data_IF_210619042867
#
_entry.id   IF_210619042867
#
_cell.length_a   1.000
_cell.length_b   1.000
_cell.length_c   1.000
_cell.angle_alpha   90.00
_cell.angle_beta   90.00
_cell.angle_gamma   90.00
#
_symmetry.space_group_name_H-M   'P 1'
#
loop_
_entity.id
_entity.type
_entity.pdbx_description
1 polymer ?
#
# COMPACT_ATOMS: atom_id res chain seq x y z
N UNK A 1 -52.97 13.46 -36.28
CA UNK A 1 -53.77 14.91 -36.46
C UNK A 1 -54.96 15.16 -35.84
N UNK A 2 -54.21 16.74 -34.95
CA UNK A 2 -54.84 17.23 -34.43
C UNK A 2 -54.93 17.57 -32.95
N UNK A 3 -54.27 18.73 -32.60
CA UNK A 3 -54.07 19.30 -30.85
C UNK A 3 -55.51 19.81 -30.41
N UNK A 4 -55.82 19.46 -28.88
CA UNK A 4 -55.95 20.82 -28.46
C UNK A 4 -55.59 20.97 -26.74
N UNK A 5 -55.55 22.26 -26.72
CA UNK A 5 -54.72 22.56 -24.95
C UNK A 5 -55.83 23.12 -24.51
N UNK A 6 -56.49 22.85 -23.39
CA UNK A 6 -56.53 23.80 -22.11
C UNK A 6 -55.73 23.30 -20.79
N UNK A 7 -55.59 25.11 -20.74
CA UNK A 7 -54.91 25.08 -18.98
C UNK A 7 -55.92 25.45 -18.47
N UNK A 8 -55.85 25.40 -17.02
CA UNK A 8 -56.53 26.24 -16.03
C UNK A 8 -56.13 26.32 -14.40
N UNK A 9 -55.38 26.54 -14.05
CA UNK A 9 -54.39 27.35 -12.47
C UNK A 9 -55.25 27.15 -11.73
N UNK A 10 -55.34 26.81 -10.52
CA UNK A 10 -55.55 27.30 -9.15
C UNK A 10 -54.48 26.92 -7.81
N UNK A 11 -54.34 27.64 -7.22
CA UNK A 11 -53.30 27.75 -6.05
C UNK A 11 -53.84 27.13 -4.84
N UNK A 12 -53.58 26.21 -4.18
CA UNK A 12 -53.23 26.46 -2.87
C UNK A 12 -52.10 25.57 -2.07
N UNK A 13 -50.65 26.19 -1.46
CA UNK A 13 -49.81 26.10 -0.64
C UNK A 13 -50.15 24.50 0.35
N UNK A 14 -49.34 23.82 0.87
CA UNK A 14 -48.49 23.12 2.06
C UNK A 14 -47.05 22.74 1.73
N UNK A 15 -46.36 23.56 2.25
CA UNK A 15 -44.98 23.49 3.43
C UNK A 15 -44.63 22.43 3.00
N UNK A 16 -43.73 22.23 2.13
CA UNK A 16 -41.89 20.94 2.63
C UNK A 16 -41.50 21.30 2.83
N UNK A 17 -40.33 20.83 3.98
CA UNK A 17 -38.96 21.32 4.82
C UNK A 17 -37.75 21.76 3.47
N UNK A 18 -36.97 22.76 3.67
CA UNK A 18 -35.75 23.41 3.04
C UNK A 18 -34.87 22.09 3.12
N UNK A 19 -34.23 21.42 2.10
CA UNK A 19 -33.46 21.00 2.01
C UNK A 19 -32.26 21.95 1.59
N UNK A 20 -31.83 21.87 2.83
CA UNK A 20 -30.12 22.61 2.50
C UNK A 20 -29.32 22.32 1.57
N UNK A 21 -29.06 22.89 1.08
CA UNK A 21 -27.65 21.57 -0.38
C UNK A 21 -26.59 21.83 0.52
N UNK A 22 -26.20 20.64 1.35
CA UNK A 22 -24.58 20.69 1.75
C UNK A 22 -23.88 20.61 0.24
N UNK A 23 -22.73 21.58 -0.15
CA UNK A 23 -22.45 21.53 -1.37
C UNK A 23 -21.12 20.17 -0.92
N UNK A 24 -21.41 19.07 -1.63
CA UNK A 24 -20.60 18.26 -1.86
C UNK A 24 -19.04 18.34 -2.24
N UNK A 25 -18.32 19.11 -1.69
CA UNK A 25 -16.76 19.27 -1.61
C UNK A 25 -16.23 18.02 -2.27
N UNK A 26 -16.10 18.16 -3.75
CA UNK A 26 -15.50 16.79 -4.49
C UNK A 26 -14.05 16.94 -4.29
N UNK A 27 -13.12 16.90 -3.58
CA UNK A 27 -12.04 17.17 -3.03
C UNK A 27 -11.45 16.29 -4.71
N UNK A 28 -10.53 16.98 -5.43
CA UNK A 28 -9.68 16.49 -6.85
C UNK A 28 -8.86 15.21 -6.01
N UNK A 29 -9.23 14.27 -6.35
CA UNK A 29 -8.14 13.13 -6.35
C UNK A 29 -7.04 13.38 -7.12
N UNK A 30 -6.11 14.03 -7.07
CA UNK A 30 -4.79 14.16 -7.87
C UNK A 30 -3.91 13.26 -7.06
N UNK A 31 -3.86 11.95 -7.69
CA UNK A 31 -3.45 10.71 -7.09
C UNK A 31 -1.66 11.61 -6.90
N UNK A 32 -0.97 10.69 -5.60
CA UNK A 32 0.17 11.45 -5.01
C UNK A 32 1.12 11.77 -6.30
N UNK A 33 2.23 12.33 -6.70
CA UNK A 33 3.30 12.62 -7.74
C UNK A 33 4.00 11.79 -8.09
N UNK A 34 4.03 10.28 -7.27
CA UNK A 34 4.45 9.45 -8.08
C UNK A 34 3.57 8.22 -9.16
N UNK A 35 4.54 7.86 -10.35
CA UNK A 35 3.52 7.51 -11.51
C UNK A 35 3.11 8.15 -12.50
N UNK A 36 4.23 9.28 -13.04
CA UNK A 36 3.98 9.29 -14.44
C UNK A 36 4.66 7.81 -14.93
N UNK A 37 4.11 7.35 -15.61
CA UNK A 37 4.33 5.87 -16.26
C UNK A 37 4.84 6.44 -17.46
N UNK A 38 6.35 7.12 -17.93
CA UNK A 38 6.92 7.20 -18.97
C UNK A 38 7.15 5.51 -19.56
N UNK A 39 6.51 5.54 -21.04
CA UNK A 39 6.37 4.67 -22.52
C UNK A 39 7.67 4.11 -22.18
N UNK A 40 9.16 5.08 -21.82
CA UNK A 40 10.71 4.21 -21.51
C UNK A 40 10.79 3.51 -20.45
N UNK A 41 9.98 3.49 -19.57
CA UNK A 41 10.08 2.46 -18.61
C UNK A 41 11.02 1.00 -19.07
N UNK A 42 12.08 0.58 -18.39
CA UNK A 42 12.50 -0.83 -18.87
C UNK A 42 12.91 -1.08 -17.36
N UNK A 43 12.56 -2.52 -16.95
CA UNK A 43 13.11 -3.09 -15.82
C UNK A 43 14.18 -4.48 -15.86
N UNK A 44 15.18 -3.68 -15.14
CA UNK A 44 16.45 -4.65 -14.67
C UNK A 44 16.55 -4.28 -13.34
N UNK A 45 17.05 -5.43 -12.54
CA UNK A 45 17.67 -5.45 -11.60
C UNK A 45 19.51 -5.52 -11.46
N UNK A 46 20.08 -4.93 -12.18
CA UNK A 46 21.55 -5.09 -12.42
C UNK A 46 21.94 -4.07 -11.82
N UNK A 47 21.20 -2.94 -11.56
CA UNK A 47 21.81 -1.40 -10.98
C UNK A 47 20.86 -0.88 -9.59
N UNK A 48 20.69 -2.15 -8.95
CA UNK A 48 20.00 -1.86 -7.80
C UNK A 48 20.30 -3.14 -7.01
N UNK A 49 20.52 -2.66 -5.59
CA UNK A 49 21.01 -3.84 -4.43
C UNK A 49 20.20 -4.65 -4.14
N UNK A 50 19.96 -6.10 -4.52
CA UNK A 50 19.15 -6.98 -3.56
C UNK A 50 17.81 -6.47 -2.47
N UNK A 51 18.20 -5.96 -1.54
CA UNK A 51 17.15 -4.88 -1.03
C UNK A 51 16.39 -4.14 -1.37
N UNK A 52 16.47 -3.77 -2.46
CA UNK A 52 15.68 -2.93 -3.05
C UNK A 52 14.88 -3.45 -4.31
N UNK A 53 15.13 -4.68 -4.48
CA UNK A 53 14.34 -5.79 -5.63
C UNK A 53 13.07 -5.97 -4.83
N UNK A 54 12.43 -6.22 -4.21
CA UNK A 54 11.42 -5.94 -3.96
C UNK A 54 10.52 -4.56 -4.40
N UNK A 55 10.77 -3.34 -3.68
CA UNK A 55 10.58 -2.02 -4.60
C UNK A 55 10.56 -2.36 -5.71
N UNK A 56 11.31 -2.61 -6.49
CA UNK A 56 10.86 -2.54 -7.89
C UNK A 56 10.70 -4.14 -8.59
N UNK A 57 9.80 -4.95 -7.97
CA UNK A 57 9.45 -6.23 -8.65
C UNK A 57 7.21 -5.43 -8.25
N UNK A 58 7.27 -4.49 -7.16
CA UNK A 58 5.88 -3.91 -6.82
C UNK A 58 5.95 -2.74 -7.96
N UNK A 59 6.68 -2.40 -8.63
CA UNK A 59 6.72 -1.50 -9.55
C UNK A 59 6.45 -2.37 -10.81
N UNK A 60 6.67 -3.39 -11.44
CA UNK A 60 6.09 -4.21 -12.17
C UNK A 60 5.15 -4.78 -12.26
N UNK A 61 4.94 -5.26 -10.60
CA UNK A 61 2.90 -5.44 -10.68
C UNK A 61 1.91 -4.53 -11.27
N UNK A 62 2.80 -3.25 -10.03
CA UNK A 62 1.43 -2.04 -10.69
C UNK A 62 1.94 -1.91 -12.07
N UNK A 63 2.82 -1.61 -12.82
CA UNK A 63 2.84 -1.70 -14.01
C UNK A 63 1.80 -2.69 -15.14
N UNK A 64 2.21 -3.94 -14.72
CA UNK A 64 1.65 -5.16 -15.72
C UNK A 64 0.13 -4.91 -14.90
N UNK A 65 -0.35 -4.33 -13.84
CA UNK A 65 -1.64 -4.20 -13.75
C UNK A 65 -2.32 -2.99 -14.23
N UNK A 66 -1.69 -1.81 -14.26
CA UNK A 66 -2.18 -0.87 -15.14
C UNK A 66 -2.23 -1.31 -16.40
N UNK A 67 -1.58 -2.03 -17.00
CA UNK A 67 -1.41 -2.13 -18.75
C UNK A 67 -2.84 -3.30 -19.06
N UNK A 68 -3.43 -3.83 -17.92
CA UNK A 68 -4.82 -4.86 -18.01
C UNK A 68 -5.47 -3.72 -18.10
N UNK A 69 -6.02 -2.45 -17.49
CA UNK A 69 -6.77 -1.62 -17.47
C UNK A 69 -7.84 -1.37 -18.85
N UNK A 70 -7.42 -0.78 -19.87
CA UNK A 70 -7.78 -0.67 -21.09
C UNK A 70 -8.84 -2.05 -21.71
N UNK A 71 -10.20 -1.70 -22.19
CA UNK A 71 -10.82 -2.39 -22.38
C UNK A 71 -10.25 -3.43 -23.52
N UNK A 72 -10.31 -5.14 -23.48
CA UNK A 72 -9.83 -6.30 -24.62
C UNK A 72 -8.68 -6.40 -24.77
N UNK A 73 -7.76 -5.86 -23.52
CA UNK A 73 -6.30 -6.43 -23.30
C UNK A 73 -5.98 -7.36 -22.80
N UNK A 74 -5.77 -8.63 -23.73
CA UNK A 74 -5.49 -10.19 -22.49
C UNK A 74 -4.15 -10.20 -21.94
N UNK A 75 -3.92 -10.52 -20.25
CA UNK A 75 -2.61 -10.76 -19.48
C UNK A 75 -1.82 -11.31 -20.32
N UNK A 76 -1.66 -12.46 -21.03
CA UNK A 76 -0.72 -12.98 -21.96
C UNK A 76 -0.08 -11.43 -23.25
N UNK A 77 -1.02 -10.56 -23.42
CA UNK A 77 -0.08 -9.42 -24.79
C UNK A 77 0.20 -8.08 -23.17
N UNK A 78 -0.21 -8.56 -22.15
CA UNK A 78 0.96 -7.45 -21.30
C UNK A 78 2.11 -7.98 -21.24
N UNK A 79 2.18 -9.56 -20.87
CA UNK A 79 3.01 -10.29 -20.94
C UNK A 79 4.00 -10.15 -21.74
N UNK A 80 3.78 -10.25 -22.97
CA UNK A 80 4.43 -10.22 -24.26
C UNK A 80 5.36 -8.50 -23.87
N UNK A 81 4.23 -7.67 -23.57
CA UNK A 81 5.02 -6.22 -23.33
C UNK A 81 5.57 -6.05 -22.21
N UNK A 82 5.52 -6.64 -20.99
CA UNK A 82 6.65 -6.76 -19.78
C UNK A 82 7.67 -7.21 -20.20
N UNK A 83 7.95 -8.34 -21.08
CA UNK A 83 8.99 -8.79 -21.85
C UNK A 83 10.04 -7.97 -22.55
N UNK A 84 9.41 -7.61 -23.05
CA UNK A 84 9.68 -6.42 -24.03
C UNK A 84 10.74 -5.18 -23.33
N UNK A 85 9.87 -4.78 -22.19
CA UNK A 85 10.66 -4.19 -21.04
C UNK A 85 11.36 -4.53 -20.01
N UNK A 86 11.91 -6.08 -19.70
CA UNK A 86 12.57 -6.19 -19.04
C UNK A 86 14.20 -6.43 -19.70
N UNK A 87 14.57 -6.39 -19.02
CA UNK A 87 16.71 -6.31 -19.91
C UNK A 87 17.14 -7.03 -18.42
N UNK A 88 18.81 -7.26 -18.44
CA UNK A 88 19.77 -7.69 -18.52
C UNK A 88 19.24 -8.59 -17.30
N UNK A 89 20.22 -9.09 -16.51
CA UNK A 89 19.45 -10.35 -15.14
C UNK A 89 17.89 -10.71 -15.70
N UNK A 90 16.79 -10.00 -15.55
CA UNK A 90 15.94 -10.20 -15.92
C UNK A 90 15.67 -10.77 -17.32
N UNK A 91 15.80 -10.32 -18.10
CA UNK A 91 16.06 -10.66 -19.53
C UNK A 91 16.65 -12.25 -19.70
N UNK A 92 18.05 -12.26 -19.41
CA UNK A 92 18.30 -13.52 -19.09
C UNK A 92 18.06 -14.55 -18.58
N UNK A 93 17.21 -14.02 -17.32
CA UNK A 93 16.13 -15.19 -16.62
C UNK A 93 14.58 -15.97 -17.74
N UNK A 94 14.23 -14.52 -18.41
CA UNK A 94 13.05 -14.82 -19.29
C UNK A 94 13.53 -15.94 -20.16
N UNK A 95 14.65 -16.09 -20.86
CA UNK A 95 15.52 -17.11 -22.30
C UNK A 95 15.57 -18.09 -21.35
N UNK A 96 16.21 -18.46 -19.91
CA UNK A 96 16.34 -19.80 -19.84
C UNK A 96 15.41 -20.93 -19.39
N UNK A 97 14.16 -19.97 -19.49
CA UNK A 97 12.93 -20.64 -19.85
C UNK A 97 12.58 -21.90 -20.85
N UNK A 98 13.19 -21.55 -22.09
CA UNK A 98 13.22 -21.96 -23.07
C UNK A 98 11.36 -21.58 -23.69
N UNK A 99 11.16 -22.09 -25.11
CA UNK A 99 10.23 -22.10 -25.46
C UNK A 99 8.77 -22.55 -24.83
N UNK A 100 9.18 -24.07 -24.07
CA UNK A 100 8.22 -24.37 -23.35
C UNK A 100 7.74 -23.79 -21.84
N UNK A 101 8.45 -23.25 -21.14
CA UNK A 101 8.44 -22.65 -20.21
C UNK A 101 7.94 -21.59 -20.10
N UNK A 102 8.09 -20.44 -21.27
CA UNK A 102 7.57 -19.19 -21.12
C UNK A 102 6.22 -19.27 -21.57
N UNK A 103 5.93 -20.55 -22.52
CA UNK A 103 4.50 -20.45 -22.80
C UNK A 103 3.87 -20.85 -21.71
N UNK A 104 3.68 -21.81 -20.41
CA UNK A 104 3.31 -21.50 -19.50
C UNK A 104 3.47 -20.63 -18.30
N UNK A 105 4.56 -19.23 -18.55
CA UNK A 105 4.56 -18.25 -18.10
C UNK A 105 3.28 -17.57 -18.44
N UNK A 106 3.42 -17.43 -19.86
CA UNK A 106 2.27 -16.81 -20.92
C UNK A 106 1.04 -17.20 -20.36
N UNK A 107 0.62 -18.83 -20.11
CA UNK A 107 -0.58 -18.79 -19.36
C UNK A 107 -0.83 -18.66 -17.97
N UNK A 108 -0.23 -18.11 -17.08
CA UNK A 108 -0.40 -17.92 -15.99
C UNK A 108 -1.66 -16.95 -15.90
N UNK A 109 -2.84 -17.37 -14.81
CA UNK A 109 -4.27 -16.41 -14.86
C UNK A 109 -4.20 -15.24 -14.42
N UNK A 110 -3.04 -14.77 -13.77
CA UNK A 110 -2.96 -13.14 -13.01
C UNK A 110 -1.94 -12.90 -13.21
N UNK A 111 -1.97 -11.28 -12.96
CA UNK A 111 -0.92 -10.61 -12.74
C UNK A 111 0.19 -11.35 -11.26
N UNK A 112 -0.68 -11.34 -10.07
CA UNK A 112 -0.05 -12.03 -9.15
C UNK A 112 0.62 -13.05 -9.37
N UNK A 113 0.45 -14.23 -10.48
CA UNK A 113 0.74 -15.29 -10.47
C UNK A 113 2.11 -14.63 -11.44
N UNK A 114 2.49 -13.98 -12.41
CA UNK A 114 3.13 -13.72 -13.18
C UNK A 114 4.63 -12.93 -12.32
N UNK A 115 4.36 -12.35 -11.28
CA UNK A 115 5.48 -11.34 -10.90
C UNK A 115 5.78 -12.76 -9.29
N UNK A 116 5.04 -13.59 -8.98
CA UNK A 116 5.09 -14.77 -8.04
C UNK A 116 6.42 -15.61 -8.75
N UNK A 117 6.12 -16.21 -10.14
CA UNK A 117 7.81 -16.76 -10.76
C UNK A 117 8.92 -15.64 -10.52
N UNK A 118 8.90 -14.33 -10.57
CA UNK A 118 9.75 -13.31 -10.98
C UNK A 118 10.18 -13.36 -8.98
N UNK A 119 9.00 -13.09 -8.21
CA UNK A 119 9.65 -12.86 -6.62
C UNK A 119 10.35 -14.23 -6.72
N UNK A 120 9.64 -15.57 -6.64
CA UNK A 120 10.64 -16.83 -6.12
C UNK A 120 12.17 -17.13 -6.58
N UNK A 121 12.08 -16.26 -7.78
CA UNK A 121 13.38 -16.46 -8.51
C UNK A 121 14.83 -16.09 -7.70
N UNK A 122 14.01 -14.61 -7.79
CA UNK A 122 14.83 -13.42 -6.88
C UNK A 122 14.84 -12.94 -5.83
N UNK A 123 13.84 -13.40 -4.76
CA UNK A 123 13.23 -13.02 -3.61
C UNK A 123 13.32 -13.89 -2.74
N UNK A 124 13.20 -15.50 -3.33
CA UNK A 124 13.37 -16.71 -3.23
C UNK A 124 11.79 -16.66 -2.59
N UNK A 125 11.06 -17.74 -1.57
CA UNK A 125 9.73 -18.04 -1.12
C UNK A 125 9.54 -16.87 -0.44
N UNK A 126 8.10 -16.36 -0.13
CA UNK A 126 7.43 -15.40 0.47
C UNK A 126 7.22 -15.58 2.08
N UNK A 127 7.54 -17.28 1.93
CA UNK A 127 7.75 -17.42 3.88
C UNK A 127 8.86 -17.20 4.43
N UNK A 128 10.05 -17.27 3.75
CA UNK A 128 11.21 -16.79 4.27
C UNK A 128 11.52 -15.73 4.60
N UNK A 129 10.86 -14.65 3.60
CA UNK A 129 10.92 -13.17 3.85
C UNK A 129 10.00 -12.81 5.09
N UNK A 130 8.96 -13.61 5.23
CA UNK A 130 7.85 -13.09 6.35
C UNK A 130 8.75 -13.79 7.45
N UNK A 131 9.20 -14.33 7.78
CA UNK A 131 9.53 -15.16 8.60
C UNK A 131 11.00 -14.36 9.61
N UNK A 132 11.67 -13.96 8.08
CA UNK A 132 12.66 -13.13 8.85
C UNK A 132 12.16 -11.59 8.58
N UNK A 133 11.65 -11.43 8.13
CA UNK A 133 10.87 -10.10 8.54
C UNK A 133 9.72 -9.92 9.98
N UNK A 134 9.41 -10.87 10.10
CA UNK A 134 8.82 -11.31 11.53
C UNK A 134 9.94 -10.93 12.84
N UNK A 135 10.50 -12.03 12.65
CA UNK A 135 12.01 -11.93 13.91
C UNK A 135 12.58 -10.19 13.71
N UNK A 136 12.62 -10.09 12.78
CA UNK A 136 13.20 -8.67 12.63
C UNK A 136 12.27 -7.73 13.45
N UNK A 137 11.47 -7.80 13.40
CA UNK A 137 10.20 -6.65 13.76
C UNK A 137 10.10 -6.92 15.34
N UNK A 138 10.21 -7.72 15.55
CA UNK A 138 10.18 -8.29 16.92
C UNK A 138 11.57 -8.28 18.46
N UNK A 139 12.59 -8.09 17.42
CA UNK A 139 13.59 -7.53 17.52
C UNK A 139 13.77 -6.78 17.87
N UNK A 140 13.58 -5.41 17.10
CA UNK A 140 13.63 -4.32 16.31
C UNK A 140 12.77 -3.23 17.98
N UNK A 141 14.15 -2.37 18.25
CA UNK A 141 14.36 -1.72 19.41
C UNK A 141 14.14 -0.53 18.90
N UNK A 142 13.57 0.99 19.79
CA UNK A 142 14.09 2.02 19.93
C UNK A 142 14.19 2.79 20.81
N UNK A 143 15.42 3.40 20.75
CA UNK A 143 15.91 3.80 21.61
C UNK A 143 16.53 4.89 22.20
N UNK A 144 15.58 5.73 21.23
CA UNK A 144 16.01 7.38 21.29
C UNK A 144 14.36 8.07 21.76
N UNK A 145 14.93 9.08 22.28
CA UNK A 145 13.96 10.16 22.77
C UNK A 145 13.95 11.79 21.78
N UNK A 146 14.32 11.47 21.03
CA UNK A 146 13.95 12.38 19.46
C UNK A 146 12.69 12.26 18.37
N UNK A 147 12.04 13.04 17.72
CA UNK A 147 11.16 12.93 17.17
C UNK A 147 11.57 12.28 15.99
N UNK A 148 13.37 13.37 15.35
CA UNK A 148 13.74 12.77 14.10
C UNK A 148 14.16 10.95 14.15
N UNK A 149 14.31 10.70 15.01
CA UNK A 149 14.91 9.08 15.37
C UNK A 149 13.43 8.27 15.41
N UNK A 150 12.42 8.83 16.27
CA UNK A 150 11.29 7.91 16.19
C UNK A 150 10.81 7.55 14.82
N UNK A 151 10.49 9.04 13.95
CA UNK A 151 10.22 8.99 12.69
C UNK A 151 11.10 8.25 11.62
N UNK A 152 12.58 7.67 11.59
CA UNK A 152 12.97 7.06 10.99
C UNK A 152 12.58 5.29 11.66
N UNK A 153 12.58 5.11 13.17
CA UNK A 153 11.50 4.26 13.46
C UNK A 153 10.66 3.96 13.36
N UNK A 154 9.78 4.92 12.86
CA UNK A 154 8.58 4.29 12.67
C UNK A 154 8.24 3.96 11.30
N UNK A 155 9.32 4.74 10.29
CA UNK A 155 9.53 4.33 8.65
C UNK A 155 9.92 2.88 8.77
N UNK A 156 10.86 2.45 9.36
CA UNK A 156 11.89 0.85 9.07
C UNK A 156 10.65 -0.11 9.98
N UNK A 157 9.72 0.02 11.09
CA UNK A 157 8.75 -0.46 11.27
C UNK A 157 8.06 -0.79 10.56
N UNK A 158 7.12 0.16 9.91
CA UNK A 158 5.88 0.62 9.14
C UNK A 158 6.38 -0.29 7.45
N UNK A 159 7.09 -0.57 7.47
CA UNK A 159 7.53 -1.50 6.42
C UNK A 159 7.33 -3.04 6.47
N UNK A 160 7.74 -3.11 7.29
CA UNK A 160 7.67 -4.78 7.98
C UNK A 160 6.25 -4.75 8.16
N UNK A 161 5.91 -3.96 9.06
CA UNK A 161 4.31 -4.16 9.38
C UNK A 161 3.40 -4.46 8.42
N UNK A 162 3.33 -3.75 7.22
CA UNK A 162 2.68 -3.81 6.40
C UNK A 162 2.96 -5.10 5.36
N UNK A 163 4.20 -5.83 5.13
CA UNK A 163 4.87 -7.03 4.92
C UNK A 163 4.27 -8.07 5.30
N UNK A 164 3.88 -7.99 6.68
CA UNK A 164 3.53 -8.98 7.51
C UNK A 164 2.45 -8.88 7.80
N UNK A 165 1.16 -8.32 7.10
CA UNK A 165 -0.26 -8.61 7.17
C UNK A 165 -0.66 -7.55 8.65
N UNK A 166 0.07 -6.56 9.09
CA UNK A 166 -0.16 -6.37 10.11
C UNK A 166 -1.30 -5.72 10.68
N UNK A 167 -2.43 -5.34 9.75
CA UNK A 167 -4.01 -4.66 9.67
C UNK A 167 -4.32 -5.49 10.64
N UNK A 168 -4.53 -7.03 9.98
CA UNK A 168 -4.89 -8.19 11.08
C UNK A 168 -4.40 -8.64 12.15
N UNK A 169 -3.23 -8.48 12.44
CA UNK A 169 -2.46 -8.38 13.23
C UNK A 169 -2.15 -7.71 14.81
N UNK A 170 -2.86 -7.78 15.38
CA UNK A 170 -2.91 -6.92 16.34
C UNK A 170 -1.35 -7.29 17.19
N UNK A 171 -1.29 -8.18 17.16
CA UNK A 171 -0.24 -8.60 18.53
C UNK A 171 1.08 -7.91 17.99
N UNK A 172 1.17 -6.95 16.15
CA UNK A 172 2.27 -6.63 15.78
C UNK A 172 2.08 -5.10 16.05
N UNK A 173 0.78 -4.49 16.16
CA UNK A 173 0.57 -3.51 17.35
C UNK A 173 1.23 -3.08 18.80
N UNK A 174 0.68 -4.73 19.49
CA UNK A 174 1.37 -4.54 20.54
C UNK A 174 2.75 -4.46 21.07
N UNK A 175 3.54 -5.43 19.70
CA UNK A 175 4.97 -5.45 19.48
C UNK A 175 5.62 -4.32 19.36
N UNK A 176 5.32 -3.21 18.49
CA UNK A 176 5.58 -1.76 18.33
C UNK A 176 5.14 -1.27 20.19
N UNK A 177 4.56 -1.24 20.33
CA UNK A 177 3.99 -0.35 21.58
C UNK A 177 5.17 -0.69 22.55
N UNK A 178 5.33 -2.16 22.62
CA UNK A 178 6.81 -2.64 23.81
C UNK A 178 7.96 -2.17 23.08
N UNK A 179 8.36 -1.90 21.90
CA UNK A 179 9.82 -2.20 21.03
C UNK A 179 9.74 -0.14 21.55
N UNK A 180 9.10 0.52 21.59
CA UNK A 180 9.81 2.03 22.67
C UNK A 180 10.20 1.60 23.70
N UNK A 181 10.79 2.95 24.08
CA UNK A 181 11.38 3.08 25.48
C UNK A 181 10.43 2.76 26.13
N UNK A 182 10.28 2.52 27.44
CA UNK A 182 9.51 2.24 28.92
C UNK A 182 8.49 3.52 28.93
N UNK A 183 9.42 4.49 29.68
CA UNK A 183 8.32 5.98 29.53
C UNK A 183 7.49 5.97 28.27
N UNK A 184 7.81 5.79 27.09
CA UNK A 184 7.64 6.46 25.96
C UNK A 184 6.21 5.45 25.46
N UNK A 185 6.56 4.44 25.41
CA UNK A 185 5.58 3.22 25.36
C UNK A 185 4.47 3.68 26.82
N UNK A 186 4.76 3.71 27.78
CA UNK A 186 4.02 3.66 28.94
C UNK A 186 2.83 4.67 29.20
N UNK A 187 3.51 6.21 28.01
CA UNK A 187 2.82 7.24 27.95
C UNK A 187 1.84 7.16 26.56
N UNK A 188 2.40 6.53 25.79
CA UNK A 188 1.64 6.41 24.75
C UNK A 188 0.27 5.21 25.13
N UNK A 189 0.54 4.38 25.55
CA UNK A 189 -0.45 3.50 25.92
C UNK A 189 -1.72 4.33 27.03
N UNK A 190 -1.33 5.13 27.42
CA UNK A 190 -2.10 5.79 29.03
C UNK A 190 -2.80 6.78 27.65
N UNK A 191 -2.11 7.35 27.12
CA UNK A 191 -3.49 8.43 25.83
C UNK A 191 -4.03 7.54 25.11
N UNK A 192 -3.71 6.23 24.48
CA UNK A 192 -4.88 5.60 23.90
C UNK A 192 -6.03 5.50 24.60
N UNK A 193 -5.65 4.96 26.14
CA UNK A 193 -6.23 4.26 26.98
C UNK A 193 -7.52 5.78 28.02
N UNK A 194 -6.74 6.77 27.51
CA UNK A 194 -8.01 7.89 27.82
C UNK A 194 -8.74 8.40 26.84
N UNK A 195 -8.56 8.14 25.86
CA UNK A 195 -9.29 8.10 24.50
C UNK A 195 -10.21 7.28 23.77
N UNK A 196 -10.41 6.45 24.79
CA UNK A 196 -10.99 4.50 25.06
C UNK A 196 -10.89 4.11 23.89
N UNK A 197 -9.59 4.37 23.45
CA UNK A 197 -9.20 3.43 21.74
C UNK A 197 -8.47 2.22 21.76
N UNK A 198 -9.33 1.45 21.69
CA UNK A 198 -8.87 -0.07 21.87
C UNK A 198 -7.91 -0.13 20.97
N UNK A 199 -6.26 -0.75 21.21
CA UNK A 199 -5.64 -1.39 20.14
C UNK A 199 -5.73 -2.30 18.91
N UNK A 200 -6.42 -2.83 19.18
CA UNK A 200 -6.90 -3.85 18.08
C UNK A 200 -8.16 -3.05 16.68
N UNK A 201 -8.52 -1.85 17.44
CA UNK A 201 -8.78 -0.61 16.04
C UNK A 201 -8.45 0.46 15.98
N UNK A 202 -7.15 0.48 16.80
CA UNK A 202 -6.13 1.84 16.10
C UNK A 202 -5.62 0.98 15.02
N UNK A 203 -4.93 2.14 14.27
CA UNK A 203 -4.56 2.19 12.83
C UNK A 203 -2.80 2.44 12.98
N UNK A 204 -1.90 1.81 12.50
CA UNK A 204 -0.54 1.31 12.80
C UNK A 204 0.04 3.21 12.76
N UNK A 205 -0.36 4.06 11.78
CA UNK A 205 -0.63 5.63 12.10
C UNK A 205 -0.92 6.16 13.06
N UNK A 206 -2.38 6.08 13.36
CA UNK A 206 -2.89 6.71 14.73
C UNK A 206 -1.94 6.11 16.19
N UNK A 207 -1.29 4.90 15.78
CA UNK A 207 -0.31 4.49 17.10
C UNK A 207 0.98 5.65 17.26
N UNK A 208 1.57 5.82 16.18
CA UNK A 208 2.94 6.51 15.41
C UNK A 208 2.34 7.64 16.41
N UNK A 209 1.57 8.92 15.82
CA UNK A 209 0.92 10.13 16.13
C UNK A 209 0.83 10.07 17.44
N UNK A 210 0.13 8.83 18.42
CA UNK A 210 0.28 8.78 19.74
C UNK A 210 1.49 8.51 19.95
N UNK A 211 2.31 8.04 20.18
CA UNK A 211 4.01 8.39 20.00
C UNK A 211 4.34 9.68 20.23
N UNK A 212 4.08 9.79 19.08
CA UNK A 212 4.51 11.88 19.00
C UNK A 212 4.07 12.49 20.01
N UNK A 213 2.65 12.39 20.19
CA UNK A 213 2.16 13.20 21.30
C UNK A 213 2.90 12.75 22.68
N UNK A 214 3.00 11.44 22.88
CA UNK A 214 3.73 11.53 24.62
C UNK A 214 5.33 11.83 24.35
N UNK A 215 5.92 11.86 23.24
CA UNK A 215 7.30 12.40 23.55
C UNK A 215 7.26 14.00 23.57
N UNK A 216 6.40 14.50 22.95
CA UNK A 216 6.22 15.88 22.92
C UNK A 216 5.97 16.36 24.75
N UNK A 217 5.15 15.40 25.30
CA UNK A 217 4.64 15.39 26.52
C UNK A 217 5.45 15.63 27.61
N UNK A 218 6.72 14.23 27.23
CA UNK A 218 8.14 13.88 27.51
C UNK A 218 9.19 14.82 27.82
N UNK A 219 9.18 15.11 26.65
CA UNK A 219 10.06 16.29 26.41
C UNK A 219 10.15 18.04 26.76
N UNK A 220 8.35 18.18 27.07
CA UNK A 220 8.17 19.70 27.42
C UNK A 220 7.93 19.74 28.54
N UNK A 221 8.65 18.90 29.58
CA UNK A 221 8.74 18.96 31.54
C UNK A 221 10.10 18.93 31.76
#
# INVERSE_FOLDING_TARGET
>A
MKSKVKQTIQHLNNSAPEQTTQAHVELPIEAPPYFIGNSQQRFSFDKILPSEWRDKVYEMHAWSTEQLLPQGTSLPTVIDKFVAKIHGTLRQWWITFGSYGQLQIRQTPTVDSLIAHIHNEFLGSWEHYTTQSREEYLATRCYFFKRKDLEKYYERMSKRFYALGGIDDVNLKQAYLKSLPEPLGNETARILSMKNIALHTTTFGELYQTSLAALEKLCNH
#
